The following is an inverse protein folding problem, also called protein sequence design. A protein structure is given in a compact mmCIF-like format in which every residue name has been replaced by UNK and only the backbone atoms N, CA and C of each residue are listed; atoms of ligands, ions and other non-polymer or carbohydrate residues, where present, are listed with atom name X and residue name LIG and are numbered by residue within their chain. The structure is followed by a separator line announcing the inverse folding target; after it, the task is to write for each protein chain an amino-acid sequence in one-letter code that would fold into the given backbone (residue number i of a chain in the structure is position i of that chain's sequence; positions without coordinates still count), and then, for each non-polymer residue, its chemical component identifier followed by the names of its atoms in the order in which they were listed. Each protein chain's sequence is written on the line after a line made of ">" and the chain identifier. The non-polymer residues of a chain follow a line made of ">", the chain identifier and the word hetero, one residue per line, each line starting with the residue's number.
data_IF_946640152454
#
_entry.id   IF_946640152454
#
_cell.length_a   1.000
_cell.length_b   1.000
_cell.length_c   1.000
_cell.angle_alpha   90.00
_cell.angle_beta   90.00
_cell.angle_gamma   90.00
#
_symmetry.space_group_name_H-M   'P 1'
#
loop_
_entity.id
_entity.type
_entity.pdbx_description
1 polymer ?
#
# COMPACT_ATOMS: atom_id res chain seq x y z
N UNK A 1 6.04 -4.52 16.26
CA UNK A 1 6.66 -3.96 15.25
C UNK A 1 6.85 -2.42 15.56
N UNK A 2 7.77 -1.27 15.70
CA UNK A 2 7.28 -0.46 15.59
C UNK A 2 8.70 0.25 14.82
N UNK A 3 8.97 1.63 14.42
CA UNK A 3 10.01 2.24 14.10
C UNK A 3 10.58 1.21 12.46
N UNK A 4 9.66 1.51 11.78
CA UNK A 4 9.72 1.27 10.31
C UNK A 4 10.22 2.01 9.44
N UNK A 5 11.28 2.39 8.90
CA UNK A 5 11.73 3.06 7.28
C UNK A 5 10.27 4.04 6.99
N UNK A 6 10.89 5.13 6.69
CA UNK A 6 9.33 5.72 5.96
C UNK A 6 9.45 5.62 4.57
N UNK A 7 10.88 5.75 3.90
CA UNK A 7 11.17 4.94 2.62
C UNK A 7 12.13 4.26 2.21
N UNK A 8 12.41 3.52 1.26
CA UNK A 8 13.13 2.84 1.00
C UNK A 8 13.52 3.14 -0.65
N UNK A 9 14.96 2.72 -0.95
CA UNK A 9 15.72 3.01 -2.23
C UNK A 9 14.23 2.47 -3.56
N UNK A 10 14.33 3.30 -4.09
CA UNK A 10 13.16 2.31 -5.10
C UNK A 10 14.15 1.24 -6.05
N UNK A 11 14.94 1.50 -6.58
CA UNK A 11 16.23 0.46 -6.55
C UNK A 11 16.03 -1.05 -5.72
N UNK A 12 15.51 -1.23 -4.60
CA UNK A 12 15.46 -2.49 -4.23
C UNK A 12 14.07 -2.96 -4.90
N UNK A 13 14.79 -4.25 -4.85
CA UNK A 13 12.76 -5.18 -5.26
C UNK A 13 11.92 -4.63 -4.64
N UNK A 14 10.49 -4.34 -5.72
CA UNK A 14 9.43 -4.25 -4.66
C UNK A 14 9.12 -5.80 -5.04
N UNK A 15 8.82 -5.69 -3.39
CA UNK A 15 7.45 -7.32 -2.85
C UNK A 15 6.75 -7.45 -3.85
N UNK A 16 6.33 -8.53 -4.30
CA UNK A 16 5.77 -9.17 -5.62
C UNK A 16 4.21 -8.44 -4.53
N UNK A 17 3.51 -7.70 -5.60
CA UNK A 17 1.94 -6.67 -5.16
C UNK A 17 2.59 -5.11 -5.81
N UNK A 18 3.68 -4.23 -4.67
CA UNK A 18 4.07 -3.51 -4.61
C UNK A 18 3.80 -2.47 -5.88
N UNK A 19 3.52 -1.24 -5.92
CA UNK A 19 3.52 -0.24 -7.58
C UNK A 19 4.17 0.60 -6.94
N UNK A 20 5.35 0.66 -7.55
CA UNK A 20 6.55 1.89 -7.19
C UNK A 20 5.66 3.16 -7.67
N UNK A 21 5.28 4.35 -6.81
CA UNK A 21 4.93 5.22 -6.94
C UNK A 21 5.71 6.53 -7.02
N UNK A 22 5.71 7.16 -8.24
CA UNK A 22 6.79 8.36 -8.34
C UNK A 22 8.01 7.56 -8.98
N UNK A 23 9.13 8.99 -9.79
CA UNK A 23 10.31 8.99 -10.22
C UNK A 23 11.59 9.37 -9.65
N UNK A 24 11.39 9.16 -8.47
CA UNK A 24 12.85 9.36 -7.73
C UNK A 24 13.36 8.03 -6.87
N UNK A 25 14.85 8.36 -6.38
CA UNK A 25 15.28 7.49 -5.56
C UNK A 25 14.69 6.63 -4.84
N UNK A 26 13.78 7.07 -3.95
CA UNK A 26 12.95 6.88 -2.79
C UNK A 26 11.49 6.54 -3.41
N UNK A 27 11.22 5.59 -2.91
CA UNK A 27 9.44 4.82 -2.11
C UNK A 27 8.91 5.10 -0.64
N UNK A 28 7.55 4.99 -0.91
CA UNK A 28 7.40 4.43 0.43
C UNK A 28 7.98 3.20 1.28
N UNK A 29 7.84 3.05 2.14
CA UNK A 29 7.77 1.30 2.31
C UNK A 29 6.82 0.91 2.79
N UNK A 30 5.69 1.54 3.55
CA UNK A 30 4.16 1.34 3.87
C UNK A 30 3.33 1.76 2.23
N UNK A 31 3.02 3.47 2.70
CA UNK A 31 2.42 4.07 1.71
C UNK A 31 2.65 5.65 1.90
N UNK A 32 2.24 6.59 0.64
CA UNK A 32 2.32 7.75 0.82
C UNK A 32 1.89 8.65 2.15
N UNK A 33 0.69 8.21 2.05
CA UNK A 33 -0.25 8.82 3.03
C UNK A 33 0.53 8.27 5.06
N UNK A 34 1.06 7.68 5.04
CA UNK A 34 1.86 7.40 6.46
C UNK A 34 2.65 8.79 7.16
N UNK A 35 2.11 9.10 8.07
CA UNK A 35 2.99 10.04 8.49
C UNK A 35 4.66 9.85 9.31
N UNK A 36 5.49 10.73 8.67
CA UNK A 36 7.04 10.56 9.88
C UNK A 36 6.38 11.11 11.41
N UNK A 37 7.75 10.20 12.03
CA UNK A 37 7.33 10.30 13.00
C UNK A 37 7.73 11.70 13.60
N UNK A 38 7.42 12.01 14.82
CA UNK A 38 7.10 13.79 14.80
C UNK A 38 8.12 13.90 15.34
N UNK A 39 9.75 13.12 15.73
CA UNK A 39 11.15 13.50 15.51
C UNK A 39 11.89 13.68 14.18
N UNK A 40 10.89 13.23 13.15
CA UNK A 40 11.78 13.19 11.76
C UNK A 40 10.99 14.11 10.99
N UNK A 41 9.64 15.13 11.49
CA UNK A 41 9.02 15.98 10.89
C UNK A 41 9.59 17.07 10.31
N UNK A 42 10.75 17.53 10.16
CA UNK A 42 11.95 18.35 10.11
C UNK A 42 12.92 18.03 9.13
N UNK A 43 12.90 16.95 8.88
CA UNK A 43 14.33 15.96 8.17
C UNK A 43 14.08 14.90 7.13
N UNK A 44 12.69 14.86 7.73
CA UNK A 44 12.35 13.30 6.77
C UNK A 44 12.82 13.38 5.11
N UNK A 45 12.85 15.00 4.59
CA UNK A 45 12.56 15.26 3.14
C UNK A 45 14.15 15.51 2.50
N UNK A 46 15.40 16.14 3.88
CA UNK A 46 16.28 16.38 3.67
C UNK A 46 17.33 15.38 3.88
N UNK A 47 16.61 14.07 4.78
CA UNK A 47 17.87 12.65 5.10
C UNK A 47 16.22 11.33 4.95
N UNK A 48 16.09 11.39 3.75
CA UNK A 48 15.41 10.57 3.65
C UNK A 48 15.28 8.79 4.01
N UNK A 49 16.88 8.72 3.95
CA UNK A 49 17.10 7.04 4.32
C UNK A 49 17.45 7.13 5.76
N UNK A 50 17.37 7.85 6.93
CA UNK A 50 16.91 7.84 7.92
C UNK A 50 15.67 8.57 8.81
N UNK A 51 14.65 8.61 8.12
CA UNK A 51 13.37 8.80 7.72
C UNK A 51 12.81 7.81 8.59
N UNK A 52 12.04 7.81 9.86
CA UNK A 52 11.01 7.01 10.59
C UNK A 52 9.46 6.77 10.56
N UNK A 53 9.30 6.20 9.90
CA UNK A 53 7.23 5.95 9.89
C UNK A 53 6.91 6.27 11.08
N UNK A 54 5.71 6.30 11.35
CA UNK A 54 4.93 6.60 11.93
C UNK A 54 3.66 5.49 12.01
N UNK A 55 4.59 3.91 12.00
CA UNK A 55 3.40 2.59 11.39
C UNK A 55 3.87 1.94 12.44
N UNK A 56 3.20 0.96 12.70
CA UNK A 56 2.97 0.06 13.41
C UNK A 56 2.49 -1.24 12.60
N UNK A 57 2.89 -2.62 13.55
CA UNK A 57 2.76 -3.74 13.36
C UNK A 57 2.30 -4.84 14.60
N UNK A 58 1.08 -5.71 14.35
CA UNK A 58 1.20 -6.81 15.79
C UNK A 58 1.41 -7.93 14.69
N UNK A 59 2.79 -8.41 15.59
CA UNK A 59 3.47 -9.48 14.81
C UNK A 59 3.32 -11.18 15.91
N UNK A 60 2.27 -11.95 16.01
CA UNK A 60 2.39 -13.21 16.86
C UNK A 60 3.19 -14.59 15.84
N UNK A 61 3.67 -14.87 16.74
CA UNK A 61 4.10 -16.58 16.06
C UNK A 61 4.85 -16.18 14.90
N UNK A 62 5.35 -14.92 14.60
CA UNK A 62 6.31 -14.93 13.34
C UNK A 62 5.23 -14.31 11.94
N UNK A 63 4.07 -14.36 12.47
CA UNK A 63 3.26 -13.71 11.58
C UNK A 63 2.68 -12.32 11.89
N UNK A 64 2.66 -11.44 11.03
CA UNK A 64 2.01 -10.41 11.20
C UNK A 64 0.48 -10.65 11.18
N UNK A 65 0.00 -10.55 12.08
CA UNK A 65 -2.00 -10.43 12.12
C UNK A 65 -2.49 -8.87 11.94
N UNK A 66 -1.59 -8.21 11.86
CA UNK A 66 -2.63 -6.63 11.48
C UNK A 66 -1.25 -5.38 11.75
N UNK A 67 -1.52 -4.69 11.14
CA UNK A 67 -0.88 -3.26 11.14
C UNK A 67 -1.94 -1.80 10.90
N UNK A 68 -0.63 -1.26 11.39
CA UNK A 68 -1.33 0.46 10.83
C UNK A 68 -1.01 1.80 11.19
N UNK A 69 -1.29 2.65 11.07
CA UNK A 69 -0.50 3.70 11.25
C UNK A 69 -1.07 5.15 11.57
N UNK A 70 -0.47 6.40 11.56
CA UNK A 70 -0.90 7.24 12.40
C UNK A 70 -0.86 7.92 10.62
N UNK A 71 -1.62 8.62 10.13
CA UNK A 71 -1.88 9.31 8.70
C UNK A 71 -1.42 10.77 8.74
N UNK A 72 -0.89 11.37 7.77
CA UNK A 72 -0.21 12.69 7.45
C UNK A 72 -2.26 13.27 7.12
N UNK A 73 -2.21 14.59 7.77
CA UNK A 73 -3.34 15.31 8.51
C UNK A 73 -2.74 16.55 8.22
N UNK A 74 -1.57 17.15 7.38
CA UNK A 74 -1.39 18.16 7.51
C UNK A 74 -1.12 18.39 5.85
N UNK A 75 -1.31 19.14 4.75
CA UNK A 75 -1.11 19.63 3.47
C UNK A 75 0.54 19.96 2.98
N UNK A 76 1.04 20.46 3.60
CA UNK A 76 2.50 21.07 3.72
C UNK A 76 2.94 19.71 3.87
N UNK A 77 2.75 18.69 4.83
CA UNK A 77 3.77 17.10 4.78
C UNK A 77 3.59 16.31 3.69
N UNK A 78 2.57 16.04 3.31
CA UNK A 78 1.70 15.41 2.62
C UNK A 78 2.33 15.99 1.08
N UNK A 79 2.41 17.30 0.91
CA UNK A 79 3.00 17.64 -0.91
C UNK A 79 4.73 17.31 -0.47
N UNK A 80 5.28 17.42 1.03
CA UNK A 80 6.71 16.95 0.93
C UNK A 80 6.86 15.42 0.49
N UNK A 81 6.27 15.15 1.55
CA UNK A 81 6.68 13.01 0.72
C UNK A 81 6.18 12.70 -0.18
N UNK A 82 5.20 13.80 -0.95
CA UNK A 82 5.16 13.37 -2.89
C UNK A 82 6.40 13.98 -3.05
N UNK A 83 6.64 15.15 -2.99
CA UNK A 83 8.43 15.72 -3.63
C UNK A 83 8.94 14.53 -3.27
N UNK A 84 9.79 14.05 -2.20
CA UNK A 84 10.42 12.76 -2.05
C UNK A 84 10.43 11.61 -3.02
N UNK A 85 9.21 11.70 -3.04
CA UNK A 85 8.90 10.35 -3.79
C UNK A 85 9.30 10.12 -5.21
N UNK A 86 9.33 12.01 -5.71
CA UNK A 86 9.75 12.56 -7.07
C UNK A 86 8.25 12.71 -8.03
N UNK A 87 7.14 13.03 -7.57
CA UNK A 87 6.02 13.39 -7.99
C UNK A 87 5.96 15.10 -8.30
N UNK A 88 6.13 15.72 -9.44
CA UNK A 88 5.44 16.81 -9.38
C UNK A 88 4.10 17.34 -8.63
N UNK A 89 3.95 18.45 -8.78
CA UNK A 89 2.88 19.50 -7.89
C UNK A 89 2.06 18.72 -8.99
N UNK A 90 1.98 19.07 -10.06
CA UNK A 90 0.92 19.04 -11.51
C UNK A 90 0.31 17.40 -11.18
N UNK A 91 1.39 16.33 -10.90
CA UNK A 91 1.10 15.03 -11.04
C UNK A 91 0.27 15.06 -9.78
N UNK A 92 0.96 15.13 -8.76
CA UNK A 92 0.40 14.90 -7.16
C UNK A 92 -0.87 15.59 -7.45
N UNK A 93 -1.53 16.49 -7.72
CA UNK A 93 -2.98 17.26 -7.67
C UNK A 93 -3.74 16.38 -8.71
N UNK A 94 -3.06 15.92 -10.10
CA UNK A 94 -4.15 15.31 -10.79
C UNK A 94 -4.64 13.99 -10.59
N UNK A 95 -3.26 13.10 -8.91
CA UNK A 95 -4.14 11.74 -8.95
C UNK A 95 -4.69 11.90 -7.49
N UNK A 96 -4.26 13.33 -6.51
CA UNK A 96 -4.37 13.33 -5.50
C UNK A 96 -4.80 14.62 -4.64
N UNK A 97 -5.64 15.22 -5.92
CA UNK A 97 -5.58 16.79 -5.64
C UNK A 97 -7.14 16.62 -4.81
N UNK A 98 -8.35 15.84 -4.97
CA UNK A 98 -9.25 15.49 -3.89
C UNK A 98 -8.90 15.51 -2.69
N UNK A 99 -7.65 14.62 -2.32
CA UNK A 99 -7.45 14.51 -0.83
C UNK A 99 -6.38 15.83 0.00
N UNK A 100 -5.73 16.31 -0.69
CA UNK A 100 -4.93 17.71 -0.75
C UNK A 100 -5.83 18.76 -0.59
N UNK A 101 -7.50 18.84 -1.39
CA UNK A 101 -7.99 19.81 -1.07
C UNK A 101 -8.78 19.50 -0.26
N UNK A 102 -9.24 18.10 0.34
CA UNK A 102 -10.44 18.04 1.53
C UNK A 102 -9.04 18.23 3.08
N UNK A 103 -7.25 19.17 2.95
CA UNK A 103 -6.99 18.71 3.90
C UNK A 103 -6.72 20.19 4.32
N UNK A 104 -7.42 21.24 3.26
CA UNK A 104 -7.93 22.42 3.53
C UNK A 104 -9.10 22.79 4.58
N UNK A 105 -9.56 21.53 4.72
CA UNK A 105 -10.97 21.69 5.63
C UNK A 105 -10.38 21.81 6.96
N UNK A 106 -9.29 21.10 7.69
CA UNK A 106 -8.55 20.77 8.30
C UNK A 106 -9.29 19.67 8.91
N UNK A 107 -8.38 18.46 8.43
CA UNK A 107 -8.72 17.26 8.39
C UNK A 107 -7.85 16.87 10.42
N UNK A 108 -8.71 16.38 10.59
CA UNK A 108 -8.30 16.10 12.32
C UNK A 108 -6.75 15.04 12.22
N UNK A 109 -6.31 15.08 13.51
CA UNK A 109 -4.64 13.89 13.55
C UNK A 109 -5.92 12.90 13.39
N UNK A 110 -5.46 11.62 12.76
CA UNK A 110 -6.40 10.34 12.52
C UNK A 110 -5.15 9.16 12.00
N UNK A 111 -5.76 7.64 12.39
CA UNK A 111 -4.79 6.29 12.51
C UNK A 111 -5.91 5.57 12.68
N UNK A 112 -5.08 4.47 12.30
CA UNK A 112 -5.98 3.26 12.95
C UNK A 112 -5.34 2.02 12.89
N UNK A 113 -5.86 1.21 13.14
CA UNK A 113 -5.35 -0.83 12.79
C UNK A 113 -6.49 -1.36 12.15
N UNK A 114 -5.12 -2.20 11.53
CA UNK A 114 -6.26 -3.14 10.65
C UNK A 114 -6.22 -4.87 11.13
N UNK A 115 -6.85 -5.62 11.42
CA UNK A 115 -6.32 -7.01 11.59
C UNK A 115 -6.97 -7.75 10.45
N UNK A 116 -6.05 -8.43 10.38
CA UNK A 116 -5.94 -9.99 9.11
C UNK A 116 -7.32 -10.90 9.40
N UNK A 117 -8.87 -11.03 9.59
CA UNK A 117 -9.40 -11.74 10.37
C UNK A 117 -8.74 -12.96 9.81
N UNK A 118 -8.89 -13.82 8.83
CA UNK A 118 -8.19 -15.08 8.70
C UNK A 118 -6.90 -15.67 9.32
N UNK A 119 -5.95 -14.92 9.20
CA UNK A 119 -4.53 -15.14 10.24
C UNK A 119 -5.14 -15.56 11.84
N UNK A 120 -6.15 -14.49 12.26
CA UNK A 120 -6.78 -14.49 13.72
C UNK A 120 -7.48 -15.84 13.37
N UNK A 121 -8.68 -15.97 12.69
CA UNK A 121 -9.62 -17.31 12.85
C UNK A 121 -8.42 -18.52 12.90
N UNK A 122 -7.34 -18.63 12.01
CA UNK A 122 -6.32 -19.56 12.16
C UNK A 122 -5.59 -19.94 13.22
N UNK A 123 -5.42 -18.75 13.70
CA UNK A 123 -4.24 -18.48 14.86
C UNK A 123 -5.74 -19.63 16.15
N UNK A 124 -6.94 -19.07 16.12
CA UNK A 124 -8.16 -19.32 17.24
C UNK A 124 -8.40 -20.85 16.89
N UNK A 125 -8.22 -21.43 15.61
CA UNK A 125 -8.42 -22.89 15.42
C UNK A 125 -7.22 -23.66 15.36
N UNK A 126 -6.32 -23.56 15.52
CA UNK A 126 -4.62 -24.07 15.57
C UNK A 126 -4.14 -24.29 13.80
N UNK A 127 -4.75 -23.71 13.29
CA UNK A 127 -4.61 -23.84 11.71
C UNK A 127 -3.94 -23.63 11.13
N UNK A 128 -2.75 -24.87 11.12
CA UNK A 128 -1.31 -24.38 10.24
C UNK A 128 -1.40 -23.29 9.38
N UNK A 129 -2.64 -23.19 7.94
CA UNK A 129 -3.06 -22.64 6.80
C UNK A 129 -4.03 -21.58 7.31
N UNK A 130 -4.29 -20.28 6.52
CA UNK A 130 -5.41 -19.58 7.14
C UNK A 130 -6.28 -20.38 5.16
N UNK A 131 -5.75 -21.15 4.41
CA UNK A 131 -6.78 -21.72 3.78
C UNK A 131 -7.52 -22.87 4.42
N UNK A 132 -7.16 -23.08 5.32
CA UNK A 132 -8.31 -23.99 5.98
C UNK A 132 -9.58 -23.10 6.98
N UNK A 133 -9.42 -22.60 6.74
CA UNK A 133 -10.53 -21.12 7.39
C UNK A 133 -11.18 -20.17 6.44
N UNK A 134 -11.06 -20.30 5.32
CA UNK A 134 -10.89 -19.26 4.10
C UNK A 134 -12.55 -20.20 3.76
N UNK A 135 -13.65 -19.73 3.34
CA UNK A 135 -14.91 -20.45 3.23
C UNK A 135 -14.31 -20.98 1.32
N UNK A 136 -13.53 -20.07 0.66
CA UNK A 136 -13.57 -20.25 -0.87
C UNK A 136 -12.25 -19.64 -1.47
N UNK A 137 -10.91 -20.67 -0.49
CA UNK A 137 -9.37 -20.36 -0.72
C UNK A 137 -9.29 -20.68 -2.31
N UNK A 138 -8.66 -19.51 -2.79
CA UNK A 138 -7.80 -19.31 -3.96
C UNK A 138 -6.41 -20.87 -4.20
N UNK A 139 -6.63 -21.30 -5.60
CA UNK A 139 -5.77 -22.48 -5.96
C UNK A 139 -4.31 -21.48 -6.07
N UNK A 140 -3.50 -22.05 -6.89
CA UNK A 140 -1.90 -22.01 -7.05
C UNK A 140 -2.01 -20.56 -8.21
N UNK A 141 -1.83 -19.69 -8.64
CA UNK A 141 -1.82 -18.92 -9.79
C UNK A 141 -3.27 -17.71 -9.80
N UNK A 142 -4.01 -17.51 -8.41
CA UNK A 142 -4.91 -17.29 -8.31
C UNK A 142 -6.14 -17.84 -8.87
N UNK A 143 -6.19 -19.26 -9.16
CA UNK A 143 -7.24 -19.88 -9.90
C UNK A 143 -8.15 -20.05 -8.87
N UNK A 144 -9.49 -20.14 -9.20
CA UNK A 144 -10.77 -20.10 -8.33
C UNK A 144 -11.19 -21.91 -8.34
N UNK A 145 -11.03 -22.36 -7.64
CA UNK A 145 -12.00 -24.01 -8.18
C UNK A 145 -13.24 -24.37 -8.00
N UNK A 146 -13.76 -22.93 -7.43
CA UNK A 146 -15.66 -22.86 -7.74
C UNK A 146 -15.94 -22.62 -8.98
N UNK A 147 -15.13 -21.48 -9.57
CA UNK A 147 -15.83 -20.75 -10.83
C UNK A 147 -15.40 -20.92 -11.83
N UNK A 148 -13.48 -21.37 -12.04
CA UNK A 148 -13.15 -21.63 -12.96
C UNK A 148 -12.10 -19.96 -13.56
N UNK A 149 -12.48 -19.07 -12.63
CA UNK A 149 -11.73 -18.25 -12.99
C UNK A 149 -10.36 -18.07 -12.20
N UNK A 150 -9.56 -17.04 -12.96
CA UNK A 150 -9.44 -16.16 -14.47
C UNK A 150 -9.91 -16.92 -15.37
N UNK A 151 -10.94 -16.55 -16.84
CA UNK A 151 -11.21 -17.39 -17.70
C UNK A 151 -10.96 -15.66 -18.32
N UNK A 152 -10.79 -16.63 -19.71
CA UNK A 152 -10.59 -15.56 -21.08
C UNK A 152 -11.92 -14.62 -21.35
N UNK A 153 -12.01 -13.29 -21.84
CA UNK A 153 -12.83 -12.64 -21.85
C UNK A 153 -13.69 -12.56 -23.52
N UNK A 154 -14.60 -12.18 -23.51
CA UNK A 154 -15.06 -12.53 -24.82
C UNK A 154 -14.52 -11.06 -26.23
N UNK A 155 -15.13 -11.42 -27.08
CA UNK A 155 -15.14 -10.02 -28.11
C UNK A 155 -15.82 -9.39 -27.63
N UNK A 156 -16.98 -9.59 -27.17
CA UNK A 156 -17.67 -8.18 -26.71
C UNK A 156 -17.49 -7.57 -25.57
N UNK A 157 -17.38 -8.45 -24.85
CA UNK A 157 -16.40 -8.19 -23.18
C UNK A 157 -15.38 -6.88 -23.61
N UNK A 158 -14.26 -7.23 -24.44
CA UNK A 158 -13.17 -6.07 -24.95
C UNK A 158 -14.23 -4.58 -25.36
N UNK A 159 -14.44 -4.68 -26.43
CA UNK A 159 -15.59 -4.07 -27.37
C UNK A 159 -16.21 -3.17 -26.12
N UNK A 160 -16.66 -3.74 -25.18
CA UNK A 160 -17.79 -2.74 -24.17
C UNK A 160 -17.08 -2.05 -23.00
N UNK A 161 -15.79 -2.48 -22.87
CA UNK A 161 -14.76 -2.30 -22.11
C UNK A 161 -13.81 -1.15 -22.36
N UNK A 162 -13.78 -0.90 -23.83
CA UNK A 162 -12.66 -0.71 -24.30
C UNK A 162 -11.26 -1.03 -23.82
N UNK A 163 -11.26 -2.09 -23.64
CA UNK A 163 -9.55 -2.72 -23.65
C UNK A 163 -9.19 -3.82 -24.18
N UNK A 164 -8.46 -3.30 -25.32
CA UNK A 164 -7.98 -4.00 -25.98
C UNK A 164 -6.65 -4.96 -25.66
N UNK A 165 -6.54 -5.81 -26.34
CA UNK A 165 -4.77 -6.33 -25.88
C UNK A 165 -3.88 -6.71 -27.01
N UNK A 166 -2.70 -6.00 -27.21
CA UNK A 166 -1.92 -6.11 -28.48
C UNK A 166 -1.32 -7.92 -28.07
N UNK A 167 -1.05 -8.60 -28.62
CA UNK A 167 -0.41 -9.62 -28.38
C UNK A 167 1.11 -9.15 -28.29
N UNK A 168 1.91 -9.37 -27.39
CA UNK A 168 3.54 -9.48 -27.55
C UNK A 168 4.02 -10.08 -28.41
N UNK A 169 4.47 -10.46 -29.98
CA UNK A 169 4.96 -10.74 -30.84
C UNK A 169 6.41 -11.59 -30.33
N UNK A 170 6.41 -12.90 -30.26
CA UNK A 170 6.84 -13.93 -30.14
C UNK A 170 8.65 -13.73 -31.03
#
# INVERSE_FOLDING_TARGET
>A
MVDAPLFKPSGEAVAEGDVALGHSAWTAVHHAFTSPKPECLDTFDTDPGNALAYAYDIVCNGVELGGGSIRIHRRDVQERVFKVMGFSQEEAQARFGFLLDAFKYGAPPHGGLALGWDRIAGMLTGSPSIRDVIAFPKAGDGLDPLTGAPAPITDEQRKETGVDYVPEDD
#
